data_IF_862237614518
#
_entry.id   IF_862237614518
#
_cell.length_a   1.000
_cell.length_b   1.000
_cell.length_c   1.000
_cell.angle_alpha   90.00
_cell.angle_beta   90.00
_cell.angle_gamma   90.00
#
_symmetry.space_group_name_H-M   'P 1'
#
loop_
_entity.id
_entity.type
_entity.pdbx_description
1 polymer ?
#
# COMPACT_ATOMS: atom_id res chain seq x y z
N UNK A 1 -2.97 -22.96 -27.00
CA UNK A 1 -3.03 -22.00 -26.00
C UNK A 1 -4.07 -22.00 -25.32
N UNK A 2 -5.01 -22.27 -24.74
CA UNK A 2 -6.66 -22.54 -24.61
C UNK A 2 -7.00 -20.89 -24.14
N UNK A 3 -7.20 -20.39 -24.85
CA UNK A 3 -7.62 -18.93 -24.43
C UNK A 3 -8.79 -18.73 -23.85
N UNK A 4 -9.54 -19.77 -23.30
CA UNK A 4 -10.35 -20.13 -22.16
C UNK A 4 -9.75 -20.14 -20.93
N UNK A 5 -8.45 -20.59 -20.32
CA UNK A 5 -7.68 -20.56 -18.97
C UNK A 5 -6.93 -18.88 -18.88
N UNK A 6 -6.74 -18.28 -19.59
CA UNK A 6 -6.66 -16.81 -19.40
C UNK A 6 -8.19 -16.07 -19.06
N UNK A 7 -9.02 -16.45 -19.77
CA UNK A 7 -10.67 -15.53 -19.62
C UNK A 7 -11.23 -16.09 -18.06
N UNK A 8 -10.57 -17.71 -17.64
CA UNK A 8 -11.11 -17.60 -16.56
C UNK A 8 -10.65 -17.15 -15.27
N UNK A 9 -9.42 -17.10 -15.90
CA UNK A 9 -8.32 -16.22 -14.61
C UNK A 9 -8.42 -14.84 -14.10
N UNK A 10 -8.88 -14.00 -15.73
CA UNK A 10 -9.04 -12.62 -15.72
C UNK A 10 -10.68 -12.44 -15.00
N UNK A 11 -11.90 -13.59 -15.40
CA UNK A 11 -12.72 -13.65 -14.60
C UNK A 11 -12.99 -13.53 -12.52
N UNK A 12 -11.20 -14.46 -12.49
CA UNK A 12 -11.68 -14.44 -11.29
C UNK A 12 -10.67 -13.60 -10.06
N UNK A 13 -9.39 -13.04 -11.10
CA UNK A 13 -9.34 -11.92 -11.13
C UNK A 13 -10.66 -10.80 -10.98
N UNK A 14 -11.47 -10.36 -11.28
CA UNK A 14 -13.00 -9.47 -11.04
C UNK A 14 -13.43 -9.89 -9.83
N UNK A 15 -13.67 -11.07 -10.15
CA UNK A 15 -14.48 -11.27 -8.69
C UNK A 15 -13.95 -11.16 -7.21
N UNK A 16 -12.41 -11.13 -7.46
CA UNK A 16 -11.61 -11.02 -5.77
C UNK A 16 -11.73 -9.33 -5.70
N UNK A 17 -11.43 -8.60 -6.65
CA UNK A 17 -11.93 -7.17 -7.16
C UNK A 17 -13.05 -6.87 -6.38
N UNK A 18 -14.37 -7.35 -6.55
CA UNK A 18 -15.15 -7.09 -6.47
C UNK A 18 -15.70 -7.71 -4.67
N UNK A 19 -15.18 -8.61 -4.49
CA UNK A 19 -15.03 -9.27 -2.90
C UNK A 19 -14.14 -8.19 -1.68
N UNK A 20 -12.77 -8.07 -2.60
CA UNK A 20 -11.88 -6.98 -1.79
C UNK A 20 -13.16 -5.32 -1.36
N UNK A 21 -13.61 -4.87 -2.69
CA UNK A 21 -14.93 -3.79 -2.57
C UNK A 21 -16.19 -4.22 -1.06
N UNK A 22 -16.19 -5.29 -1.12
CA UNK A 22 -17.51 -5.80 -0.56
C UNK A 22 -16.78 -5.73 1.00
N UNK A 23 -15.67 -6.09 1.35
CA UNK A 23 -14.87 -6.16 2.46
C UNK A 23 -14.95 -4.54 2.86
N UNK A 24 -14.39 -3.97 1.70
CA UNK A 24 -13.76 -2.52 2.29
C UNK A 24 -15.25 -1.76 2.68
N UNK A 25 -16.26 -2.37 2.57
CA UNK A 25 -17.46 -2.02 2.67
C UNK A 25 -18.42 -2.31 4.08
N UNK A 26 -18.09 -3.95 4.31
CA UNK A 26 -18.53 -4.13 5.58
C UNK A 26 -17.39 -3.78 6.42
N UNK A 27 -15.89 -3.16 6.55
CA UNK A 27 -15.06 -3.16 7.08
C UNK A 27 -15.44 -1.41 7.21
N UNK A 28 -16.35 -0.90 7.10
CA UNK A 28 -16.52 0.52 7.09
C UNK A 28 -17.86 0.93 7.89
N UNK A 29 -18.61 -0.75 8.15
CA UNK A 29 -19.87 -1.02 8.43
C UNK A 29 -19.40 -1.50 9.74
N UNK A 30 -18.38 -1.85 10.13
CA UNK A 30 -18.02 -2.52 11.87
C UNK A 30 -18.27 -3.59 11.51
N UNK A 31 -18.84 -4.74 10.68
CA UNK A 31 -19.44 -6.35 10.01
C UNK A 31 -17.77 -6.84 10.50
N UNK A 32 -18.25 -7.99 10.89
CA UNK A 32 -16.93 -9.78 10.88
C UNK A 32 -16.34 -9.39 9.15
N UNK A 33 -15.23 -9.44 9.18
CA UNK A 33 -14.58 -9.48 8.27
C UNK A 33 -13.70 -11.15 7.75
N UNK A 34 -13.54 -11.81 8.57
CA UNK A 34 -12.63 -12.55 8.54
C UNK A 34 -13.18 -13.54 8.02
N UNK A 35 -14.48 -13.99 7.41
CA UNK A 35 -14.83 -15.07 6.20
C UNK A 35 -14.48 -14.65 5.39
N UNK A 36 -14.56 -13.46 4.82
CA UNK A 36 -14.22 -12.46 3.46
C UNK A 36 -12.83 -12.54 3.30
N UNK A 37 -12.37 -12.33 4.25
CA UNK A 37 -10.49 -12.16 4.36
C UNK A 37 -10.05 -13.56 3.97
N UNK A 38 -10.79 -15.13 4.52
CA UNK A 38 -10.37 -16.08 4.13
C UNK A 38 -10.70 -16.46 2.94
N UNK A 39 -11.64 -15.83 2.29
CA UNK A 39 -12.10 -16.52 1.22
C UNK A 39 -11.27 -15.57 0.13
N UNK A 40 -10.87 -14.24 0.24
CA UNK A 40 -9.62 -13.89 -0.50
C UNK A 40 -8.36 -14.53 -0.45
N UNK A 41 -7.94 -14.80 0.55
CA UNK A 41 -6.55 -15.66 0.78
C UNK A 41 -6.59 -16.22 -0.06
N UNK A 42 -7.95 -17.49 -0.27
CA UNK A 42 -8.00 -18.69 -1.02
C UNK A 42 -7.95 -18.54 -2.79
N UNK A 43 -8.82 -17.39 -2.77
CA UNK A 43 -8.85 -17.14 -4.12
C UNK A 43 -7.65 -16.70 -4.80
N UNK A 44 -6.76 -15.85 -4.10
CA UNK A 44 -5.36 -15.40 -4.75
C UNK A 44 -4.48 -16.55 -4.16
N UNK A 45 -4.54 -17.40 -3.77
CA UNK A 45 -3.51 -18.39 -4.14
C UNK A 45 -4.12 -19.44 -5.09
N UNK A 46 -5.47 -19.84 -5.67
CA UNK A 46 -5.60 -20.15 -6.27
C UNK A 46 -5.58 -19.92 -7.99
N UNK A 47 -5.56 -18.22 -7.77
CA UNK A 47 -4.72 -17.35 -9.25
C UNK A 47 -3.25 -17.65 -8.87
N UNK A 48 -2.62 -17.64 -8.23
CA UNK A 48 -1.31 -17.55 -7.92
C UNK A 48 -0.88 -18.57 -9.00
N UNK A 49 -1.41 -19.95 -8.29
CA UNK A 49 -1.17 -20.86 -8.80
C UNK A 49 -1.33 -21.46 -10.30
N UNK A 50 -2.68 -20.65 -10.98
CA UNK A 50 -2.75 -20.73 -11.95
C UNK A 50 -2.23 -19.79 -13.01
N UNK A 51 -1.75 -18.78 -12.46
CA UNK A 51 -0.84 -18.12 -13.34
C UNK A 51 0.64 -19.04 -13.43
N UNK A 52 1.47 -19.31 -12.42
CA UNK A 52 2.73 -20.32 -11.80
C UNK A 52 2.56 -21.63 -13.35
N UNK A 53 1.32 -22.13 -13.57
CA UNK A 53 0.96 -23.39 -14.28
C UNK A 53 1.09 -22.38 -16.08
N UNK A 54 0.63 -21.32 -16.42
CA UNK A 54 0.06 -21.03 -17.41
C UNK A 54 1.61 -20.30 -17.30
N UNK A 55 2.32 -20.34 -16.56
CA UNK A 55 4.17 -19.70 -17.05
C UNK A 55 4.84 -20.93 -17.62
N UNK A 56 4.76 -22.02 -16.86
CA UNK A 56 5.33 -22.91 -16.89
C UNK A 56 4.63 -24.03 -18.27
N UNK A 57 3.82 -23.97 -19.06
CA UNK A 57 3.16 -23.93 -20.30
C UNK A 57 3.51 -23.40 -21.22
N UNK A 58 3.74 -22.32 -21.13
CA UNK A 58 4.35 -20.92 -21.83
C UNK A 58 6.21 -21.42 -22.09
N UNK A 59 7.11 -21.75 -20.80
CA UNK A 59 8.21 -21.87 -20.89
C UNK A 59 7.99 -23.63 -21.82
N UNK A 60 7.37 -24.38 -21.26
CA UNK A 60 7.59 -25.60 -22.02
C UNK A 60 7.10 -25.50 -23.57
N UNK A 61 6.32 -24.23 -24.16
CA UNK A 61 6.20 -23.73 -25.19
C UNK A 61 6.93 -23.36 -26.23
N UNK A 62 7.90 -22.68 -25.57
CA UNK A 62 8.70 -21.73 -25.85
C UNK A 62 9.79 -22.94 -26.15
N UNK A 63 10.77 -23.70 -25.24
CA UNK A 63 11.16 -24.85 -25.66
C UNK A 63 11.03 -25.77 -26.51
N UNK A 64 9.42 -25.45 -26.93
CA UNK A 64 9.18 -26.56 -28.36
C UNK A 64 9.61 -25.41 -29.77
N UNK A 65 9.90 -24.43 -29.73
CA UNK A 65 10.85 -23.81 -30.40
C UNK A 65 10.00 -23.63 -31.73
N UNK A 66 8.80 -23.31 -31.80
CA UNK A 66 7.76 -22.83 -33.11
C UNK A 66 7.30 -21.59 -33.12
N UNK A 67 7.45 -20.71 -32.26
CA UNK A 67 6.77 -19.28 -32.54
C UNK A 67 7.63 -18.37 -33.35
N UNK A 68 7.26 -17.87 -34.81
CA UNK A 68 7.66 -16.80 -35.17
C UNK A 68 8.72 -15.49 -34.58
N UNK A 69 8.96 -14.90 -35.21
CA UNK A 69 9.62 -13.44 -34.87
C UNK A 69 8.43 -12.24 -34.58
N UNK A 70 7.41 -12.55 -35.34
CA UNK A 70 6.67 -11.50 -35.05
C UNK A 70 5.56 -12.21 -33.86
N UNK A 71 5.23 -13.53 -33.44
CA UNK A 71 4.39 -13.54 -32.18
C UNK A 71 5.13 -13.23 -31.06
N UNK A 72 6.57 -13.48 -31.11
CA UNK A 72 7.20 -13.04 -29.78
C UNK A 72 7.05 -11.63 -29.89
N UNK A 73 7.27 -10.50 -30.63
CA UNK A 73 6.62 -9.56 -30.69
C UNK A 73 4.94 -9.07 -30.09
N UNK A 74 4.75 -9.70 -30.50
CA UNK A 74 2.58 -9.52 -30.18
C UNK A 74 3.35 -9.96 -28.50
N UNK A 75 3.24 -11.34 -28.36
CA UNK A 75 3.91 -11.26 -26.80
C UNK A 75 4.25 -10.58 -26.05
N UNK A 76 5.31 -10.15 -26.46
CA UNK A 76 6.29 -8.71 -25.72
C UNK A 76 5.54 -7.63 -25.69
N UNK A 77 4.27 -7.27 -26.34
CA UNK A 77 3.66 -5.93 -26.24
C UNK A 77 2.30 -6.47 -25.81
N UNK A 78 1.99 -7.58 -25.47
CA UNK A 78 0.63 -7.87 -24.85
C UNK A 78 1.19 -7.95 -22.80
N UNK A 79 2.77 -8.65 -22.90
CA UNK A 79 3.62 -8.56 -21.79
C UNK A 79 3.49 -7.36 -20.91
N UNK A 80 3.68 -6.20 -22.29
CA UNK A 80 4.41 -4.59 -21.68
C UNK A 80 2.90 -3.88 -21.46
N UNK A 81 1.80 -4.39 -21.93
CA UNK A 81 0.24 -3.79 -21.74
C UNK A 81 0.36 -4.44 -20.75
N UNK A 82 0.49 -5.89 -19.99
CA UNK A 82 0.43 -6.13 -18.17
C UNK A 82 0.90 -5.47 -17.41
N UNK A 83 2.34 -5.46 -17.66
CA UNK A 83 3.28 -4.83 -17.03
C UNK A 83 3.12 -3.62 -16.33
N UNK A 84 2.27 -2.67 -17.61
CA UNK A 84 1.64 -1.55 -17.29
C UNK A 84 0.75 -1.43 -16.30
N UNK A 85 -0.17 -2.12 -16.69
CA UNK A 85 -1.35 -2.63 -15.82
C UNK A 85 -1.25 -2.87 -14.34
N UNK A 86 0.08 -3.89 -14.32
CA UNK A 86 0.37 -4.10 -12.87
C UNK A 86 0.88 -2.89 -11.85
N UNK A 87 1.64 -1.83 -12.78
CA UNK A 87 2.39 -1.04 -12.73
C UNK A 87 0.78 -0.03 -11.87
N UNK A 88 0.01 0.14 -12.75
CA UNK A 88 -1.23 0.47 -12.13
C UNK A 88 -1.65 0.62 -11.23
N UNK A 89 -2.10 -0.91 -10.85
CA UNK A 89 -2.59 -1.76 -10.13
C UNK A 89 -1.86 -1.52 -8.67
N UNK A 90 -0.55 -1.28 -8.72
CA UNK A 90 0.98 -1.23 -7.70
C UNK A 90 0.69 0.19 -7.20
N UNK A 91 0.81 1.17 -8.25
CA UNK A 91 0.48 2.75 -7.89
C UNK A 91 -0.52 2.99 -7.08
N UNK A 92 -1.86 2.65 -7.22
CA UNK A 92 -3.41 2.41 -7.51
C UNK A 92 -3.46 1.52 -5.67
N UNK A 93 -2.29 0.71 -5.72
CA UNK A 93 -2.57 -0.27 -4.10
C UNK A 93 -1.76 0.81 -3.63
N UNK A 94 -0.12 1.29 -3.31
CA UNK A 94 0.14 2.09 -3.56
C UNK A 94 -0.35 3.71 -2.44
N UNK A 95 -1.03 3.96 -3.42
CA UNK A 95 -2.10 5.68 -3.01
C UNK A 95 -3.04 5.39 -1.85
N UNK A 96 -3.44 4.10 -1.97
CA UNK A 96 -4.49 4.21 -0.90
C UNK A 96 -3.77 3.72 0.38
N UNK A 97 -2.46 3.32 0.78
CA UNK A 97 -2.08 2.99 2.41
C UNK A 97 -1.96 4.30 2.45
N UNK A 98 -1.92 5.54 2.24
CA UNK A 98 -1.87 6.39 2.62
C UNK A 98 -2.94 7.53 3.36
N UNK A 99 -3.69 6.70 4.07
CA UNK A 99 -5.13 7.21 4.75
C UNK A 99 -4.66 7.84 5.89
N UNK A 100 -4.62 9.23 5.75
CA UNK A 100 -4.26 9.36 7.26
C UNK A 100 -4.10 9.53 8.40
N UNK A 101 -4.57 8.16 8.90
CA UNK A 101 -4.96 7.69 10.40
C UNK A 101 -3.61 7.13 10.12
N UNK A 102 -3.17 6.04 9.60
CA UNK A 102 -1.61 5.31 9.72
C UNK A 102 -0.49 6.00 9.63
N UNK A 103 -0.56 7.44 9.14
CA UNK A 103 0.44 8.39 9.82
C UNK A 103 0.31 8.94 11.50
N UNK A 104 -1.04 8.69 11.50
CA UNK A 104 -1.24 8.71 13.17
C UNK A 104 -1.22 7.97 14.56
N UNK A 105 -0.90 6.70 13.99
CA UNK A 105 -1.02 5.59 14.45
C UNK A 105 0.88 4.85 14.69
N UNK A 106 1.14 5.26 13.52
CA UNK A 106 2.93 4.36 13.21
C UNK A 106 3.61 5.34 14.22
N UNK A 107 3.36 6.89 14.12
CA UNK A 107 4.13 7.68 15.40
C UNK A 107 3.53 7.46 17.06
N UNK A 108 2.87 6.91 17.52
CA UNK A 108 2.33 6.29 18.87
C UNK A 108 3.51 4.98 19.35
N UNK A 109 3.64 4.18 18.67
CA UNK A 109 4.15 3.04 18.61
C UNK A 109 5.50 2.66 18.99
N UNK A 110 6.24 3.71 19.11
CA UNK A 110 8.08 4.06 19.32
C UNK A 110 8.50 4.16 20.84
N UNK A 111 7.43 4.80 21.67
CA UNK A 111 8.41 4.68 23.03
C UNK A 111 7.14 4.33 24.32
N UNK A 112 7.10 2.96 24.70
CA UNK A 112 7.20 2.61 26.00
C UNK A 112 6.95 0.98 25.88
N UNK A 113 8.39 0.29 26.05
CA UNK A 113 8.95 -1.19 26.43
C UNK A 113 8.83 -0.38 27.91
N UNK A 114 7.61 -0.67 28.80
CA UNK A 114 7.66 -1.13 30.59
C UNK A 114 6.24 -1.41 30.53
N UNK A 115 6.03 -2.54 31.08
CA UNK A 115 5.06 -2.97 32.68
C UNK A 115 3.92 -2.34 33.24
N UNK A 116 2.98 -2.56 32.88
CA UNK A 116 2.12 -3.54 34.29
C UNK A 116 0.36 -3.67 33.40
N UNK A 117 -0.35 -4.53 33.87
CA UNK A 117 -1.81 -4.61 33.81
C UNK A 117 -2.59 -4.55 34.71
N UNK A 118 -3.41 -3.43 34.78
CA UNK A 118 -4.64 -4.14 35.12
C UNK A 118 -5.67 -2.58 35.04
N UNK A 119 -7.43 -3.12 35.07
CA UNK A 119 -8.74 -2.46 35.21
C UNK A 119 -9.29 -1.72 34.49
N UNK A 120 -9.89 -2.99 33.47
CA UNK A 120 -11.58 -2.05 33.21
C UNK A 120 -11.87 -0.80 33.69
N UNK A 121 -12.14 0.06 33.39
CA UNK A 121 -13.41 1.02 33.49
C UNK A 121 -13.59 1.68 31.69
N UNK A 122 -14.50 1.94 31.27
CA UNK A 122 -14.71 2.29 30.14
C UNK A 122 -15.74 3.64 30.62
N UNK A 123 -14.78 5.00 30.27
CA UNK A 123 -15.60 6.24 30.28
C UNK A 123 -17.15 6.38 30.09
N UNK A 124 -17.75 6.49 31.00
CA UNK A 124 -19.14 6.72 30.85
C UNK A 124 -19.86 8.51 30.05
N UNK A 125 -20.15 8.17 29.42
CA UNK A 125 -20.67 9.40 28.35
C UNK A 125 -21.69 10.49 28.72
N UNK A 126 -21.57 11.88 29.11
CA UNK A 126 -22.11 12.74 30.06
C UNK A 126 -23.55 12.64 29.79
N UNK A 127 -24.54 11.42 28.87
CA UNK A 127 -25.79 11.37 28.55
C UNK A 127 -26.59 10.57 29.54
N UNK A 128 -25.52 9.86 30.42
CA UNK A 128 -26.26 8.64 31.34
C UNK A 128 -26.42 9.58 32.53
N UNK A 129 -25.84 10.90 32.78
CA UNK A 129 -26.15 11.36 34.29
C UNK A 129 -27.47 12.25 34.81
N UNK A 130 -28.28 12.87 33.24
CA UNK A 130 -29.19 13.55 33.15
C UNK A 130 -30.73 12.75 33.73
N UNK A 131 -30.38 11.65 33.54
CA UNK A 131 -31.44 10.34 33.94
C UNK A 131 -32.29 10.01 35.19
N UNK A 132 -30.70 10.37 36.15
CA UNK A 132 -31.12 9.59 37.52
C UNK A 132 -31.15 10.82 38.18
N UNK A 133 -31.45 12.13 38.14
CA UNK A 133 -31.43 13.41 38.91
C UNK A 133 -33.21 13.67 39.06
N UNK A 134 -34.02 12.85 39.22
CA UNK A 134 -35.49 12.69 39.29
C UNK A 134 -35.19 12.45 40.88
N UNK A 135 -35.72 13.62 41.57
CA UNK A 135 -36.21 13.79 42.81
C UNK A 135 -35.63 13.48 44.45
N UNK A 136 -34.83 14.48 44.37
CA UNK A 136 -34.92 14.61 46.12
C UNK A 136 -34.23 16.19 46.02
N UNK A 137 -34.64 16.85 46.93
CA UNK A 137 -34.31 18.01 47.61
C UNK A 137 -33.27 18.32 48.75
N UNK A 138 -32.10 18.23 48.81
CA UNK A 138 -31.24 18.93 49.68
C UNK A 138 -29.92 18.86 49.92
N UNK A 139 -29.24 18.47 49.13
CA UNK A 139 -27.48 18.29 49.46
C UNK A 139 -26.80 18.49 48.01
N UNK A 140 -27.02 19.80 47.00
CA UNK A 140 -26.46 20.03 46.04
C UNK A 140 -25.51 21.40 46.01
N UNK A 141 -24.77 21.31 47.28
CA UNK A 141 -23.50 22.27 47.55
C UNK A 141 -21.91 21.40 47.37
N UNK A 142 -22.02 20.49 47.85
CA UNK A 142 -21.01 20.12 47.71
C UNK A 142 -20.63 19.11 46.98
N UNK A 143 -21.03 18.92 45.44
CA UNK A 143 -20.83 18.13 44.09
C UNK A 143 -20.14 19.11 43.42
N UNK A 144 -20.70 20.64 43.45
CA UNK A 144 -20.13 21.81 42.43
C UNK A 144 -18.79 22.02 42.87
N UNK A 145 -18.12 21.87 43.98
CA UNK A 145 -17.27 22.66 44.29
C UNK A 145 -15.87 21.26 43.92
N UNK A 146 -16.01 19.98 44.15
CA UNK A 146 -15.68 18.94 43.25
C UNK A 146 -15.53 18.85 41.89
N UNK A 147 -16.58 19.50 41.80
CA UNK A 147 -16.55 19.28 39.87
C UNK A 147 -16.07 20.26 39.16
N UNK A 148 -15.58 21.27 39.87
CA UNK A 148 -15.05 22.48 39.67
C UNK A 148 -13.23 22.31 39.93
N UNK A 149 -12.49 21.20 40.71
CA UNK A 149 -11.57 20.78 41.59
C UNK A 149 -11.10 19.67 39.77
N UNK A 150 -12.30 18.80 39.52
CA UNK A 150 -12.26 18.08 38.02
C UNK A 150 -11.56 18.56 36.82
N UNK A 151 -12.55 19.73 37.08
CA UNK A 151 -12.44 20.49 35.31
C UNK A 151 -11.23 20.80 35.79
N UNK A 152 -10.67 21.74 36.46
CA UNK A 152 -9.26 22.64 36.75
C UNK A 152 -8.10 21.57 36.24
N UNK A 153 -8.26 19.82 36.78
CA UNK A 153 -7.34 19.24 36.57
C UNK A 153 -7.58 18.56 35.19
N UNK A 154 -8.92 18.70 34.37
CA UNK A 154 -9.10 18.31 33.12
C UNK A 154 -8.61 19.03 32.05
N UNK A 155 -8.46 20.62 32.88
CA UNK A 155 -7.57 21.56 31.76
C UNK A 155 -6.79 21.81 32.09
N UNK A 156 -5.76 21.50 32.75
CA UNK A 156 -4.55 21.05 32.91
C UNK A 156 -3.98 19.92 32.01
N UNK A 157 -4.48 18.94 32.27
CA UNK A 157 -4.27 17.60 31.30
C UNK A 157 -4.44 17.86 29.64
N UNK A 158 -5.46 18.85 29.40
CA UNK A 158 -5.97 19.25 28.21
C UNK A 158 -4.45 20.03 27.20
N UNK A 159 -4.44 20.92 28.48
CA UNK A 159 -2.74 22.25 28.22
C UNK A 159 -1.91 21.43 28.28
N UNK A 160 -1.47 20.35 28.82
CA UNK A 160 -0.28 19.46 28.17
C UNK A 160 -0.39 19.11 27.49
N UNK A 161 -1.41 18.21 26.99
CA UNK A 161 -1.33 17.64 25.98
C UNK A 161 -1.64 18.08 24.43
N UNK A 162 -1.93 19.55 24.23
CA UNK A 162 -1.81 20.46 23.22
C UNK A 162 -0.48 21.31 23.28
N UNK A 163 0.54 21.10 24.26
CA UNK A 163 1.93 21.73 24.03
C UNK A 163 2.60 20.50 23.35
N UNK A 164 2.21 18.69 23.69
CA UNK A 164 2.79 18.13 23.39
C UNK A 164 2.59 17.66 21.71
N UNK A 165 1.27 18.15 21.63
CA UNK A 165 0.89 17.92 20.29
C UNK A 165 1.45 19.03 19.24
N UNK A 166 1.57 20.35 19.92
CA UNK A 166 2.19 21.50 19.35
C UNK A 166 3.62 21.49 19.27
N UNK A 167 4.33 20.37 19.94
CA UNK A 167 6.21 20.00 19.64
C UNK A 167 5.53 19.01 17.95
N UNK A 168 4.96 17.94 18.54
CA UNK A 168 4.63 17.36 17.57
C UNK A 168 4.70 17.28 16.19
N UNK A 169 3.65 18.20 16.45
CA UNK A 169 3.44 19.22 14.72
C UNK A 169 4.52 19.72 14.17
N UNK A 170 5.64 20.25 15.22
CA UNK A 170 6.33 21.52 14.58
C UNK A 170 8.07 20.43 14.50
N UNK A 171 7.63 19.25 14.95
CA UNK A 171 9.12 17.84 14.47
C UNK A 171 7.98 17.53 13.04
N UNK A 172 7.18 17.18 13.12
CA UNK A 172 6.41 16.94 11.83
C UNK A 172 6.87 17.94 10.63
N UNK A 173 6.95 19.06 10.66
CA UNK A 173 6.85 20.36 10.25
C UNK A 173 8.62 19.89 9.17
N UNK A 174 9.22 19.84 10.54
CA UNK A 174 10.83 19.76 9.74
C UNK A 174 11.28 18.69 9.01
N UNK A 175 10.72 17.40 9.23
CA UNK A 175 10.47 16.16 8.92
C UNK A 175 10.01 16.07 7.60
N UNK A 176 8.99 17.19 7.40
CA UNK A 176 8.39 17.83 5.95
C UNK A 176 9.42 18.37 4.77
N UNK A 177 9.53 19.43 5.88
CA UNK A 177 11.21 20.11 4.98
C UNK A 177 12.38 19.30 4.41
N UNK A 178 12.43 18.17 5.33
CA UNK A 178 13.78 17.49 4.93
C UNK A 178 13.34 16.57 4.16
N UNK A 179 12.12 15.99 4.04
CA UNK A 179 11.17 15.03 2.95
C UNK A 179 11.50 15.42 1.35
N UNK A 180 11.15 17.03 1.88
CA UNK A 180 11.02 17.98 0.08
C UNK A 180 12.44 18.00 -0.11
N UNK A 181 13.37 17.91 0.54
CA UNK A 181 15.14 18.20 -0.07
C UNK A 181 15.91 16.72 -0.45
N UNK A 182 14.73 15.85 0.02
CA UNK A 182 15.61 14.42 0.05
C UNK A 182 14.76 14.22 -1.51
N UNK A 183 13.36 14.70 -1.76
CA UNK A 183 12.74 14.60 -2.49
C UNK A 183 13.25 15.49 -4.19
N UNK A 184 13.85 16.64 -3.92
CA UNK A 184 14.28 17.24 -4.89
C UNK A 184 15.87 16.54 -4.94
N UNK A 185 16.24 15.77 -3.94
CA UNK A 185 17.71 15.02 -4.35
C UNK A 185 17.46 13.79 -5.27
N UNK A 186 16.04 13.54 -4.60
CA UNK A 186 16.35 11.94 -5.78
C UNK A 186 15.57 12.17 -6.73
N UNK A 187 14.97 13.68 -7.41
CA UNK A 187 14.55 13.70 -8.73
C UNK A 187 15.68 14.31 -9.96
N UNK A 188 16.89 14.69 -8.86
CA UNK A 188 18.11 14.62 -9.51
C UNK A 188 19.03 13.46 -10.17
N UNK A 189 18.94 12.70 -8.62
CA UNK A 189 19.49 11.29 -8.75
C UNK A 189 18.78 10.81 -10.00
N UNK A 190 17.18 10.71 -10.20
CA UNK A 190 16.73 10.16 -11.50
C UNK A 190 17.56 10.34 -13.08
N UNK A 191 16.98 11.69 -12.77
CA UNK A 191 17.77 12.49 -13.64
C UNK A 191 19.39 12.01 -13.94
N UNK A 192 20.03 11.61 -13.31
CA UNK A 192 21.55 10.71 -13.43
C UNK A 192 21.14 9.79 -14.09
N UNK A 193 20.73 8.78 -13.71
CA UNK A 193 20.48 7.68 -13.58
C UNK A 193 19.66 7.42 -15.13
N UNK A 194 18.48 8.01 -15.45
CA UNK A 194 18.38 7.67 -16.71
C UNK A 194 19.38 8.27 -17.92
N UNK A 195 20.28 9.64 -17.64
CA UNK A 195 21.10 9.68 -18.67
C UNK A 195 22.24 8.89 -19.17
N UNK A 196 22.40 8.15 -17.29
CA UNK A 196 23.75 6.66 -17.16
C UNK A 196 22.63 6.01 -18.72
N UNK A 197 21.65 5.56 -18.16
CA UNK A 197 21.03 4.88 -18.82
C UNK A 197 20.93 5.18 -20.60
N UNK A 198 20.56 5.87 -21.22
CA UNK A 198 21.03 6.48 -22.11
C UNK A 198 22.15 6.46 -23.01
N UNK A 199 23.31 6.56 -22.15
CA UNK A 199 24.66 6.07 -22.45
C UNK A 199 24.87 4.95 -22.85
N UNK A 200 23.84 4.00 -21.74
CA UNK A 200 24.37 2.45 -22.18
C UNK A 200 23.29 2.01 -23.36
N UNK A 201 22.37 2.76 -23.47
CA UNK A 201 21.44 2.05 -24.80
C UNK A 201 22.25 2.95 -26.15
N UNK A 202 22.96 3.85 -26.01
CA UNK A 202 23.40 4.20 -27.15
C UNK A 202 24.94 2.77 -27.35
N UNK A 203 26.20 2.54 -26.18
CA UNK A 203 26.82 2.11 -26.32
C UNK A 203 26.67 0.62 -26.98
N UNK A 204 25.37 -0.04 -26.16
CA UNK A 204 24.79 -1.36 -26.89
C UNK A 204 24.58 -1.22 -28.09
N UNK A 205 24.07 -0.24 -28.87
CA UNK A 205 23.67 0.18 -30.17
C UNK A 205 24.70 0.62 -31.27
N UNK A 206 25.82 0.55 -30.43
CA UNK A 206 27.35 0.91 -31.49
C UNK A 206 28.11 -0.59 -31.30
N UNK A 207 27.93 -1.85 -30.22
CA UNK A 207 28.02 -2.85 -29.94
C UNK A 207 27.61 -3.74 -30.68
N UNK A 208 26.01 -3.31 -31.05
CA UNK A 208 25.50 -4.46 -31.97
C UNK A 208 25.77 -3.69 -33.56
N UNK A 209 25.93 -2.57 -33.86
CA UNK A 209 25.93 -2.48 -35.07
C UNK A 209 27.67 -3.06 -35.18
N UNK A 210 28.29 -2.79 -34.61
CA UNK A 210 29.86 -3.65 -34.86
C UNK A 210 29.91 -4.93 -35.08
N UNK A 211 28.93 -5.85 -34.08
CA UNK A 211 29.02 -6.87 -34.15
C UNK A 211 28.59 -7.46 -35.70
N UNK A 212 27.26 -6.95 -35.96
CA UNK A 212 26.84 -7.39 -37.43
C UNK A 212 27.58 -7.19 -38.65
N UNK A 213 28.32 -5.67 -38.28
CA UNK A 213 29.54 -5.85 -39.50
C UNK A 213 30.31 -6.76 -39.40
N UNK A 214 30.95 -7.44 -37.74
CA UNK A 214 31.86 -8.45 -37.95
C UNK A 214 31.44 -9.16 -38.23
N UNK A 215 29.60 -10.00 -38.32
CA UNK A 215 28.92 -11.04 -39.01
C UNK A 215 29.24 -10.73 -40.57
N UNK A 216 28.62 -9.92 -41.07
CA UNK A 216 29.08 -9.40 -42.00
C UNK A 216 30.10 -9.51 -43.27
N UNK A 217 31.10 -9.28 -41.97
CA UNK A 217 32.80 -9.41 -42.49
C UNK A 217 32.82 -10.97 -42.71
N UNK A 218 32.76 -12.25 -41.51
CA UNK A 218 32.71 -13.06 -41.06
C UNK A 218 32.36 -13.89 -42.28
N UNK A 219 31.13 -13.74 -43.13
CA UNK A 219 30.45 -14.35 -43.66
C UNK A 219 31.35 -14.19 -45.58
N UNK A 220 31.50 -13.46 -45.44
CA UNK A 220 32.30 -12.25 -46.63
C UNK A 220 33.75 -13.64 -46.98
N UNK A 221 34.21 -13.78 -46.04
CA UNK A 221 35.64 -14.61 -45.19
C UNK A 221 35.45 -15.96 -45.79
N UNK A 222 34.47 -16.31 -45.61
CA UNK A 222 34.32 -17.76 -45.57
C UNK A 222 33.84 -18.17 -47.12
N UNK A 223 33.22 -17.14 -48.20
CA UNK A 223 32.53 -17.46 -49.52
C UNK A 223 33.87 -17.44 -50.60
#
# INVERSE_FOLDING_TARGET
MDHNQVEQLTAAADDIFALILELERMRKLGLDTTDQEARIATQSHDIETGVRQLEEVLRANEESGKFTTAELKEQENTFLSLVEKLERVQESSEQKKTTARDLLFQYQNKSSSSATPSSTRTPATVVDIMDAVGNRPGEVDMDAAQMLQLQERTFEDQDRNLDALGQSVRRQRELGLTMNQELDYHIQLLDETEQAADRTGHHLQFAHRSLDNFQRQARKARK
#
